data_IF_108461990146
#
_entry.id   IF_108461990146
#
_cell.length_a   1.000
_cell.length_b   1.000
_cell.length_c   1.000
_cell.angle_alpha   90.00
_cell.angle_beta   90.00
_cell.angle_gamma   90.00
#
_symmetry.space_group_name_H-M   'P 1'
#
loop_
_entity.id
_entity.type
_entity.pdbx_description
1 polymer ?
#
# COMPACT_ATOMS: atom_id res chain seq x y z
N UNK A 1 32.35 -12.67 0.63
CA UNK A 1 30.90 -12.64 0.09
C UNK A 1 30.68 -13.40 -0.48
N UNK A 2 31.17 -13.34 -2.30
CA UNK A 2 31.24 -13.98 -3.58
C UNK A 2 31.05 -15.29 -3.12
N UNK A 3 31.95 -15.96 -2.70
CA UNK A 3 32.23 -17.12 -2.33
C UNK A 3 31.49 -17.82 -1.48
N UNK A 4 31.10 -17.21 -0.67
CA UNK A 4 29.97 -18.02 0.29
C UNK A 4 28.63 -18.16 -0.05
N UNK A 5 28.58 -17.18 -1.33
CA UNK A 5 26.73 -17.56 -1.83
C UNK A 5 26.91 -18.81 -3.36
N UNK A 6 28.44 -18.69 -4.00
CA UNK A 6 28.76 -19.62 -5.06
C UNK A 6 28.59 -21.32 -3.72
N UNK A 7 29.06 -21.46 -2.95
CA UNK A 7 28.79 -22.66 -1.67
C UNK A 7 27.55 -22.88 -1.67
N UNK A 8 26.77 -21.54 -1.28
CA UNK A 8 25.28 -22.01 -0.74
C UNK A 8 24.23 -22.41 -1.97
N UNK A 9 24.53 -22.08 -3.35
CA UNK A 9 23.97 -22.65 -4.75
C UNK A 9 24.28 -23.80 -4.90
N UNK A 10 25.66 -23.95 -4.30
CA UNK A 10 25.94 -25.79 -5.14
C UNK A 10 25.60 -26.68 -3.80
N UNK A 11 25.53 -26.41 -2.52
CA UNK A 11 24.65 -26.95 -1.71
C UNK A 11 23.22 -27.29 -2.11
N UNK A 12 22.54 -26.13 -2.14
CA UNK A 12 21.16 -25.90 -3.17
C UNK A 12 20.84 -27.03 -3.95
N UNK A 13 21.90 -27.11 -5.01
CA UNK A 13 21.27 -28.21 -5.98
C UNK A 13 21.62 -29.39 -5.34
N UNK A 14 22.11 -29.64 -4.87
CA UNK A 14 23.13 -31.44 -4.25
C UNK A 14 21.46 -31.74 -3.38
N UNK A 15 20.83 -31.02 -2.21
CA UNK A 15 19.54 -30.94 -1.50
C UNK A 15 18.31 -31.29 -2.05
N UNK A 16 17.95 -30.74 -3.65
CA UNK A 16 17.37 -31.52 -4.28
C UNK A 16 17.32 -31.99 -5.48
N UNK A 17 18.35 -32.54 -5.60
CA UNK A 17 18.67 -33.73 -6.71
C UNK A 17 17.60 -32.91 -8.06
N UNK A 18 18.04 -31.42 -7.92
CA UNK A 18 16.95 -31.23 -9.43
C UNK A 18 18.42 -31.71 -10.78
N UNK A 19 17.73 -31.95 -11.19
CA UNK A 19 18.57 -32.55 -12.65
C UNK A 19 18.28 -31.33 -13.72
N UNK A 20 18.97 -30.14 -13.35
CA UNK A 20 18.75 -29.46 -14.55
C UNK A 20 18.40 -29.70 -16.01
N UNK A 21 19.61 -30.96 -16.10
CA UNK A 21 19.79 -31.43 -17.66
C UNK A 21 18.13 -31.72 -18.33
N UNK A 22 17.47 -32.69 -17.16
CA UNK A 22 16.20 -33.37 -17.11
C UNK A 22 14.70 -32.01 -17.37
N UNK A 23 15.08 -30.94 -17.00
CA UNK A 23 14.25 -29.60 -17.12
C UNK A 23 14.61 -29.26 -18.03
N UNK A 24 15.43 -28.98 -18.72
CA UNK A 24 16.01 -27.91 -20.04
C UNK A 24 15.09 -28.97 -21.05
N UNK A 25 15.51 -30.00 -21.04
CA UNK A 25 14.73 -31.44 -22.22
C UNK A 25 13.48 -31.12 -22.06
N UNK A 26 12.93 -31.13 -20.90
CA UNK A 26 11.04 -31.25 -20.42
C UNK A 26 10.93 -29.74 -21.39
N UNK A 27 11.63 -28.76 -20.93
CA UNK A 27 10.83 -27.39 -21.97
C UNK A 27 11.18 -27.17 -23.01
N UNK A 28 12.18 -28.13 -23.84
CA UNK A 28 12.51 -28.27 -25.45
C UNK A 28 11.10 -28.57 -25.99
N UNK A 29 10.95 -30.00 -25.23
CA UNK A 29 10.38 -30.87 -25.74
C UNK A 29 8.19 -30.33 -25.57
N UNK A 30 8.15 -29.59 -24.85
CA UNK A 30 6.53 -29.12 -24.56
C UNK A 30 6.61 -28.10 -25.93
N UNK A 31 7.78 -26.89 -25.70
CA UNK A 31 7.94 -26.20 -26.86
C UNK A 31 7.16 -26.58 -28.25
N UNK A 32 7.86 -27.61 -28.44
CA UNK A 32 8.09 -28.37 -29.79
C UNK A 32 6.79 -29.13 -30.01
N UNK A 33 6.23 -29.36 -28.80
CA UNK A 33 4.68 -29.94 -29.07
C UNK A 33 3.82 -28.41 -28.85
N UNK A 34 3.97 -27.71 -28.38
CA UNK A 34 2.74 -25.92 -28.80
C UNK A 34 3.57 -25.58 -30.30
N UNK A 35 4.02 -25.46 -30.79
CA UNK A 35 5.00 -25.19 -32.35
C UNK A 35 3.94 -25.69 -33.21
N UNK A 36 4.05 -27.46 -32.42
CA UNK A 36 3.34 -28.52 -33.62
C UNK A 36 1.75 -28.05 -33.63
N UNK A 37 0.96 -27.82 -32.47
CA UNK A 37 -0.26 -27.63 -32.12
C UNK A 37 -0.47 -26.25 -32.67
N UNK A 38 0.19 -25.27 -32.81
CA UNK A 38 0.18 -23.83 -33.84
C UNK A 38 0.15 -24.14 -34.89
N UNK A 39 0.99 -24.64 -35.66
CA UNK A 39 1.15 -25.32 -37.27
C UNK A 39 -0.37 -25.68 -37.60
N UNK A 40 -0.33 -27.02 -36.58
CA UNK A 40 -2.04 -27.56 -37.04
C UNK A 40 -3.18 -26.49 -37.23
N UNK A 41 -3.17 -25.72 -36.27
CA UNK A 41 -3.93 -24.93 -36.10
C UNK A 41 -4.36 -23.68 -37.26
N UNK A 42 -3.16 -22.81 -37.32
CA UNK A 42 -3.32 -22.58 -38.50
C UNK A 42 -3.27 -23.34 -39.99
N UNK A 43 -2.48 -24.54 -40.19
CA UNK A 43 -3.42 -25.25 -41.41
C UNK A 43 -4.63 -25.31 -41.32
N UNK A 44 -5.43 -25.47 -41.02
CA UNK A 44 -6.76 -25.96 -40.33
C UNK A 44 -7.63 -23.91 -41.10
N UNK A 45 -7.02 -23.38 -41.08
CA UNK A 45 -8.01 -22.06 -41.53
C UNK A 45 -7.56 -21.73 -43.09
N UNK A 46 -7.69 -22.76 -43.99
CA UNK A 46 -7.96 -22.82 -44.80
C UNK A 46 -9.10 -22.43 -45.80
N UNK A 47 -9.83 -21.38 -44.68
CA UNK A 47 -11.02 -20.29 -45.20
C UNK A 47 -11.05 -19.55 -45.91
N UNK A 48 -11.63 -19.04 -46.82
CA UNK A 48 -11.49 -17.79 -48.36
C UNK A 48 -11.45 -16.44 -46.87
N UNK A 49 -10.49 -15.57 -47.76
CA UNK A 49 -9.72 -14.38 -46.94
C UNK A 49 -11.52 -13.45 -47.88
N UNK A 50 -12.81 -13.00 -47.28
CA UNK A 50 -13.62 -12.33 -47.22
C UNK A 50 -14.30 -11.69 -46.14
N UNK A 51 -13.80 -10.51 -45.52
CA UNK A 51 -14.37 -9.84 -44.66
C UNK A 51 -13.34 -10.26 -43.53
N UNK A 52 -12.40 -9.50 -43.29
CA UNK A 52 -11.51 -9.38 -42.35
C UNK A 52 -12.21 -8.37 -41.05
N UNK A 53 -12.91 -8.79 -40.04
CA UNK A 53 -12.81 -7.87 -39.09
C UNK A 53 -11.80 -6.85 -38.71
N UNK A 54 -12.27 -5.62 -38.84
CA UNK A 54 -11.15 -4.43 -38.15
C UNK A 54 -10.43 -5.36 -37.25
N UNK A 55 -9.26 -5.45 -36.84
CA UNK A 55 -8.49 -5.55 -35.97
C UNK A 55 -8.55 -4.46 -34.50
N UNK A 56 -8.88 -5.29 -33.47
CA UNK A 56 -9.43 -4.30 -32.42
C UNK A 56 -8.72 -3.38 -32.24
N UNK A 57 -8.59 -2.20 -32.44
CA UNK A 57 -7.96 -0.68 -31.72
C UNK A 57 -7.40 -1.14 -29.67
N UNK A 58 -6.10 -1.43 -30.27
CA UNK A 58 -6.06 -1.43 -28.70
C UNK A 58 -5.52 -0.11 -28.00
N UNK A 59 -6.39 0.55 -27.58
CA UNK A 59 -6.21 1.81 -27.04
C UNK A 59 -5.35 1.63 -25.91
N UNK A 60 -4.54 2.45 -25.94
CA UNK A 60 -3.01 2.57 -24.59
C UNK A 60 -3.94 2.78 -23.22
N UNK A 61 -3.48 2.50 -22.18
CA UNK A 61 -3.88 2.82 -21.16
C UNK A 61 -3.75 4.33 -20.85
N UNK A 62 -2.51 4.79 -21.25
CA UNK A 62 -2.64 6.65 -21.06
C UNK A 62 -3.62 7.24 -21.92
N UNK A 63 -4.18 6.73 -22.94
CA UNK A 63 -5.16 7.51 -23.38
C UNK A 63 -6.45 7.25 -22.82
N UNK A 64 -6.67 5.81 -22.01
CA UNK A 64 -7.58 5.85 -21.12
C UNK A 64 -8.08 6.39 -20.15
N UNK A 65 -6.74 6.80 -19.25
CA UNK A 65 -6.61 7.88 -18.52
C UNK A 65 -7.13 9.18 -18.80
N UNK A 66 -6.46 9.78 -19.89
CA UNK A 66 -6.47 11.42 -20.19
C UNK A 66 -8.01 11.26 -20.58
N UNK A 67 -8.78 10.26 -21.63
CA UNK A 67 -10.29 10.06 -21.67
C UNK A 67 -10.94 10.33 -20.43
N UNK A 68 -10.81 9.36 -19.57
CA UNK A 68 -11.27 9.87 -18.05
C UNK A 68 -11.23 10.76 -17.14
N UNK A 69 -9.61 11.23 -17.11
CA UNK A 69 -9.72 12.74 -16.90
C UNK A 69 -10.39 13.53 -16.82
N UNK A 70 -11.00 13.62 -18.57
CA UNK A 70 -11.61 14.76 -19.14
C UNK A 70 -13.08 14.56 -18.62
N UNK A 71 -13.81 13.27 -18.93
CA UNK A 71 -14.93 13.18 -18.29
C UNK A 71 -15.26 13.45 -16.83
N UNK A 72 -14.09 13.81 -15.86
CA UNK A 72 -14.14 13.77 -14.54
C UNK A 72 -14.66 15.80 -14.03
N UNK A 73 -15.35 16.05 -13.88
CA UNK A 73 -15.92 17.25 -13.26
C UNK A 73 -14.98 17.88 -12.21
N UNK A 74 -14.66 19.31 -12.49
CA UNK A 74 -13.39 20.47 -12.02
C UNK A 74 -14.11 20.05 -10.38
N UNK A 75 -12.90 20.30 -9.64
CA UNK A 75 -13.05 20.35 -7.96
C UNK A 75 -13.13 21.82 -7.56
N UNK A 76 -13.41 22.16 -6.89
CA UNK A 76 -13.57 23.41 -6.04
C UNK A 76 -12.60 23.43 -4.49
N UNK A 77 -11.89 24.65 -4.78
CA UNK A 77 -10.95 25.18 -3.44
C UNK A 77 -11.97 24.89 -1.95
N UNK A 78 -11.23 24.14 -1.19
CA UNK A 78 -11.57 23.79 -0.19
C UNK A 78 -12.93 22.34 0.01
N UNK A 79 -13.16 21.62 -1.38
CA UNK A 79 -13.93 20.50 -1.34
C UNK A 79 -13.16 19.48 -1.00
N UNK A 80 -13.69 18.68 0.12
CA UNK A 80 -13.83 17.63 0.70
C UNK A 80 -13.77 16.50 -0.51
N UNK A 81 -12.53 15.07 -0.32
CA UNK A 81 -12.22 14.30 -1.32
C UNK A 81 -11.55 12.95 -0.68
N UNK A 82 -11.71 12.03 -1.13
CA UNK A 82 -10.68 10.66 -1.18
C UNK A 82 -9.75 11.49 -2.11
N UNK A 83 -8.47 11.13 -2.11
CA UNK A 83 -7.26 11.55 -2.86
C UNK A 83 -6.11 10.32 -2.49
N UNK A 84 -6.02 9.47 -3.71
CA UNK A 84 -4.68 8.72 -3.93
C UNK A 84 -3.08 9.05 -3.61
N UNK A 85 -2.56 8.77 -2.80
CA UNK A 85 -1.21 9.25 -2.11
C UNK A 85 0.14 8.63 -2.46
N UNK A 86 0.66 9.04 -3.06
CA UNK A 86 1.84 8.11 -3.57
C UNK A 86 2.90 7.66 -3.17
N UNK A 87 2.74 7.56 -1.57
CA UNK A 87 3.52 7.01 -0.71
C UNK A 87 3.10 5.28 -0.55
N UNK A 88 2.03 5.21 -0.60
CA UNK A 88 1.30 3.30 -0.85
C UNK A 88 0.31 3.70 -1.78
N UNK A 89 -0.18 4.59 -2.52
CA UNK A 89 -1.05 4.61 -3.46
C UNK A 89 -2.56 4.06 -3.06
N UNK A 90 -2.67 4.18 -1.79
CA UNK A 90 -4.17 4.27 -1.13
C UNK A 90 -4.82 5.26 -1.43
N UNK A 91 -5.85 5.76 -0.70
CA UNK A 91 -6.66 6.84 -0.87
C UNK A 91 -7.02 7.26 0.77
N UNK A 92 -7.03 8.82 0.67
CA UNK A 92 -7.30 9.41 1.93
C UNK A 92 -8.18 10.86 2.21
N UNK A 93 -9.19 10.56 3.09
CA UNK A 93 -9.64 11.66 3.19
C UNK A 93 -8.80 12.89 3.20
N UNK A 94 -9.18 13.93 2.74
CA UNK A 94 -8.52 15.06 2.04
C UNK A 94 -9.13 16.21 2.17
N UNK A 95 -8.59 17.68 1.25
CA UNK A 95 -8.98 18.54 1.23
C UNK A 95 -8.43 19.39 0.03
N UNK A 96 -9.38 20.02 -0.89
CA UNK A 96 -8.80 20.81 -2.47
C UNK A 96 -8.54 21.68 -1.77
N UNK A 97 -6.95 22.18 -1.93
CA UNK A 97 -6.20 23.34 -1.55
C UNK A 97 -6.29 24.64 -2.95
N UNK A 98 -5.96 24.06 -4.38
CA UNK A 98 -5.34 24.83 -5.71
C UNK A 98 -5.75 23.90 -6.56
N UNK A 99 -6.37 24.35 -7.49
CA UNK A 99 -6.20 23.81 -9.00
C UNK A 99 -4.36 24.06 -9.73
N UNK A 100 -3.95 23.30 -10.15
CA UNK A 100 -2.79 24.35 -10.55
C UNK A 100 -2.96 23.85 -12.17
N UNK A 101 -2.55 25.18 -12.23
CA UNK A 101 -2.54 25.77 -13.87
C UNK A 101 -1.33 25.18 -14.37
N UNK A 102 -1.18 23.93 -15.31
CA UNK A 102 -0.38 24.15 -15.99
C UNK A 102 0.05 24.94 -17.39
N UNK A 103 1.17 25.38 -18.08
CA UNK A 103 1.49 26.03 -18.46
C UNK A 103 1.82 25.35 -20.22
N UNK A 104 1.91 24.27 -19.83
CA UNK A 104 1.97 23.05 -21.22
C UNK A 104 0.52 22.86 -21.62
N UNK A 105 0.47 22.66 -23.63
CA UNK A 105 -0.94 22.79 -24.06
C UNK A 105 -1.18 21.70 -23.84
N UNK A 106 -0.38 20.84 -23.65
CA UNK A 106 -0.85 18.98 -23.74
C UNK A 106 -1.36 18.34 -22.49
N UNK A 107 -0.80 19.17 -21.03
CA UNK A 107 -1.05 18.60 -20.29
C UNK A 107 -2.28 19.75 -19.79
N UNK A 108 -3.42 19.64 -20.16
CA UNK A 108 -5.22 20.10 -19.66
C UNK A 108 -4.83 20.19 -18.23
N UNK A 109 -5.34 21.18 -17.72
CA UNK A 109 -5.37 21.66 -16.37
C UNK A 109 -5.90 20.64 -15.16
N UNK A 110 -5.65 19.65 -14.99
CA UNK A 110 -6.27 18.58 -14.21
C UNK A 110 -5.07 18.05 -13.17
N UNK A 111 -4.49 18.69 -12.78
CA UNK A 111 -3.78 18.74 -11.54
C UNK A 111 -3.85 19.27 -10.04
N UNK A 112 -4.01 18.86 -9.15
CA UNK A 112 -4.81 19.61 -7.64
C UNK A 112 -3.29 19.54 -6.85
N UNK A 113 -3.18 21.02 -6.18
CA UNK A 113 -2.82 20.34 -4.77
C UNK A 113 -3.70 20.45 -3.40
N UNK A 114 -3.57 19.16 -2.41
CA UNK A 114 -4.50 18.41 -2.32
C UNK A 114 -3.17 18.64 -0.76
N UNK A 115 -4.32 18.51 0.63
CA UNK A 115 -4.01 18.21 1.68
C UNK A 115 -4.80 17.59 2.47
N UNK A 116 -4.02 16.45 2.98
CA UNK A 116 -4.46 15.44 4.22
C UNK A 116 -5.28 16.27 5.71
N UNK A 117 -5.44 15.12 6.67
CA UNK A 117 -5.82 15.52 7.97
C UNK A 117 -4.85 16.14 8.83
N UNK A 118 -3.41 15.68 8.17
CA UNK A 118 -1.99 15.73 9.01
C UNK A 118 -1.55 17.36 8.93
N UNK A 119 -1.58 17.75 7.54
CA UNK A 119 -1.67 19.09 7.05
C UNK A 119 -0.41 19.29 5.88
N UNK A 120 -0.05 17.72 5.61
CA UNK A 120 0.88 17.34 4.23
C UNK A 120 -0.07 17.78 3.15
N UNK A 121 1.05 17.94 1.87
CA UNK A 121 0.26 17.98 0.94
C UNK A 121 1.00 17.77 -0.25
N UNK A 122 0.16 17.30 -1.53
CA UNK A 122 0.77 16.80 -2.66
C UNK A 122 -0.20 16.96 -3.77
N UNK A 123 0.84 17.08 -5.44
CA UNK A 123 0.02 17.41 -5.98
C UNK A 123 -0.66 16.23 -7.14
N UNK A 124 -1.85 16.06 -7.18
CA UNK A 124 -2.92 14.82 -7.14
C UNK A 124 -3.51 15.19 -8.83
N UNK A 125 -3.24 14.35 -9.86
CA UNK A 125 -4.02 14.14 -10.86
C UNK A 125 -5.80 14.53 -10.96
N UNK A 126 -6.58 14.70 -11.78
CA UNK A 126 -7.98 14.33 -11.40
C UNK A 126 -8.16 13.01 -11.11
N UNK A 127 -8.17 12.16 -11.70
CA UNK A 127 -8.74 10.86 -11.75
C UNK A 127 -8.24 9.91 -10.86
N UNK A 128 -7.30 10.62 -9.75
CA UNK A 128 -6.64 10.13 -8.45
C UNK A 128 -7.46 10.46 -7.38
N UNK A 129 -8.38 11.18 -7.47
CA UNK A 129 -9.27 11.92 -6.48
C UNK A 129 -11.33 11.99 -6.90
N UNK A 130 -11.33 11.42 -5.56
CA UNK A 130 -12.95 11.14 -5.41
C UNK A 130 -13.70 12.53 -4.82
N UNK A 131 -14.83 12.14 -5.48
CA UNK A 131 -15.50 13.65 -4.66
C UNK A 131 -16.62 12.72 -3.63
N UNK A 132 -16.59 13.26 -2.21
CA UNK A 132 -17.52 12.53 -1.54
C UNK A 132 -18.87 12.48 -2.41
N UNK A 133 -19.58 13.32 -2.97
CA UNK A 133 -20.87 13.61 -3.74
C UNK A 133 -21.10 12.55 -4.73
N UNK A 134 -20.35 11.70 -5.06
CA UNK A 134 -20.21 10.56 -6.30
C UNK A 134 -20.09 9.45 -5.06
N UNK A 135 -20.37 9.06 -4.21
CA UNK A 135 -21.10 8.12 -3.53
C UNK A 135 -22.57 7.83 -3.98
N UNK A 136 -22.91 8.52 -4.46
CA UNK A 136 -24.99 8.25 -4.75
C UNK A 136 -25.11 7.37 -6.03
N UNK A 137 -24.42 6.21 -6.58
CA UNK A 137 -24.61 5.71 -7.47
C UNK A 137 -25.14 4.25 -6.90
N UNK A 138 -26.09 3.73 -7.62
CA UNK A 138 -26.77 2.23 -7.57
C UNK A 138 -25.85 1.05 -7.60
N UNK A 139 -25.03 0.51 -7.02
CA UNK A 139 -24.31 -0.77 -6.40
C UNK A 139 -25.32 -2.15 -7.27
N UNK A 140 -24.31 -2.53 -8.08
CA UNK A 140 -24.45 -3.96 -8.55
C UNK A 140 -23.00 -4.72 -7.80
N UNK A 141 -23.49 -5.98 -8.02
CA UNK A 141 -22.47 -7.60 -7.89
C UNK A 141 -21.67 -7.21 -9.16
N UNK A 142 -20.27 -6.97 -8.66
CA UNK A 142 -19.48 -7.23 -9.77
C UNK A 142 -18.45 -5.68 -10.30
N UNK A 143 -19.67 -4.63 -9.64
CA UNK A 143 -19.33 -3.13 -9.15
C UNK A 143 -17.64 -3.03 -8.58
N UNK A 144 -16.58 -2.46 -9.59
CA UNK A 144 -15.58 -2.11 -8.50
C UNK A 144 -15.68 -0.59 -8.22
N UNK A 145 -15.02 -0.55 -6.96
CA UNK A 145 -14.92 0.48 -6.11
C UNK A 145 -13.64 0.58 -5.39
N UNK A 146 -13.87 2.03 -4.52
CA UNK A 146 -12.73 2.16 -3.75
C UNK A 146 -13.94 2.01 -2.23
N UNK A 147 -13.46 1.65 -1.54
CA UNK A 147 -14.29 1.77 0.19
C UNK A 147 -12.88 1.86 1.07
N UNK A 148 -13.62 1.35 2.75
CA UNK A 148 -12.80 1.73 3.68
C UNK A 148 -12.69 0.78 4.14
N UNK A 149 -11.15 0.61 4.24
CA UNK A 149 -10.27 -1.11 4.54
C UNK A 149 -11.10 -1.93 5.97
N UNK A 150 -10.76 -2.43 6.23
CA UNK A 150 -11.30 -3.28 7.79
C UNK A 150 -9.65 -3.21 8.50
N UNK A 151 -8.96 -3.32 7.84
CA UNK A 151 -7.91 -3.40 9.01
C UNK A 151 -6.74 -2.09 8.87
N UNK A 152 -7.09 -1.15 8.30
CA UNK A 152 -6.47 0.47 8.27
C UNK A 152 -8.15 1.59 8.50
N UNK A 153 -7.68 1.41 9.66
CA UNK A 153 -8.96 3.24 9.42
C UNK A 153 -8.60 3.90 8.97
N UNK A 154 -9.89 4.71 8.42
CA UNK A 154 -9.98 6.14 7.80
C UNK A 154 -9.17 5.99 6.53
N UNK A 155 -9.03 4.81 6.22
CA UNK A 155 -7.69 4.44 4.69
C UNK A 155 -8.51 3.35 4.30
N UNK A 156 -8.89 4.34 2.40
CA UNK A 156 -9.26 3.23 1.62
C UNK A 156 -8.99 2.92 0.70
N UNK A 157 -9.12 2.04 -0.13
CA UNK A 157 -8.54 0.36 -0.98
C UNK A 157 -9.55 0.17 -2.04
N UNK A 158 -8.92 -0.44 -3.43
CA UNK A 158 -9.74 -0.94 -4.36
C UNK A 158 -10.16 -2.51 -4.19
N UNK A 159 -11.24 -2.24 -4.52
CA UNK A 159 -11.79 -3.59 -4.19
C UNK A 159 -13.17 -4.17 -4.92
N UNK A 160 -13.87 -4.85 -5.29
CA UNK A 160 -14.71 -5.46 -6.07
C UNK A 160 -16.31 -6.17 -5.03
N UNK A 161 -17.36 -5.98 -5.66
CA UNK A 161 -18.48 -5.91 -5.08
C UNK A 161 -19.07 -7.09 -5.22
N UNK A 162 -18.90 -8.14 -4.45
CA UNK A 162 -19.12 -9.97 -4.19
C UNK A 162 -20.32 -9.96 -3.99
N UNK A 163 -21.66 -8.99 -2.80
CA UNK A 163 -22.75 -9.04 -2.49
C UNK A 163 -23.23 -8.03 -2.09
N UNK A 164 -24.66 -7.50 -2.22
CA UNK A 164 -25.52 -6.54 -1.42
C UNK A 164 -26.27 -7.06 -0.69
N UNK A 165 -26.65 -6.26 0.55
CA UNK A 165 -27.64 -6.54 1.31
C UNK A 165 -28.21 -4.95 1.79
N UNK A 166 -29.48 -5.41 2.61
CA UNK A 166 -30.31 -4.09 2.84
C UNK A 166 -29.63 -3.30 3.27
N UNK A 167 -28.51 -3.41 3.83
CA UNK A 167 -28.16 -1.71 5.04
C UNK A 167 -26.29 -2.13 4.42
N UNK A 168 -25.53 -2.58 3.55
CA UNK A 168 -24.46 -2.76 3.62
C UNK A 168 -24.10 -3.52 2.06
N UNK A 169 -22.78 -3.21 1.59
CA UNK A 169 -21.94 -3.79 0.85
C UNK A 169 -20.97 -4.50 1.24
N UNK A 170 -20.68 -6.25 0.44
CA UNK A 170 -19.97 -7.16 0.67
C UNK A 170 -18.74 -6.74 -0.13
N UNK A 171 -17.62 -6.24 0.30
CA UNK A 171 -16.50 -6.08 -0.90
C UNK A 171 -15.44 -6.91 -0.45
N UNK A 172 -14.63 -7.32 -1.92
CA UNK A 172 -13.14 -8.46 -1.59
C UNK A 172 -12.37 -7.00 -1.73
N UNK A 173 -11.47 -7.06 -1.42
CA UNK A 173 -10.65 -6.26 -1.68
C UNK A 173 -9.35 -6.48 -2.32
N UNK A 174 -8.32 -5.96 -2.91
CA UNK A 174 -7.55 -6.37 -3.31
C UNK A 174 -6.26 -7.38 -2.82
N UNK A 175 -6.53 -7.02 -1.55
CA UNK A 175 -5.63 -8.75 -1.35
C UNK A 175 -6.29 -9.15 -0.17
N UNK A 176 -7.65 -9.95 -1.04
CA UNK A 176 -8.18 -10.90 -0.67
C UNK A 176 -8.96 -10.62 0.54
N UNK A 177 -9.34 -9.54 1.29
CA UNK A 177 -10.33 -9.53 2.82
C UNK A 177 -11.04 -9.34 1.75
N UNK A 178 -12.38 -10.00 2.08
CA UNK A 178 -13.77 -9.43 2.47
C UNK A 178 -14.47 -8.89 3.61
N UNK A 179 -14.99 -7.88 3.09
CA UNK A 179 -15.74 -6.56 5.01
C UNK A 179 -16.85 -6.29 4.03
N UNK A 180 -17.90 -5.94 5.34
CA UNK A 180 -18.94 -5.51 5.30
C UNK A 180 -18.86 -3.67 4.69
N UNK A 181 -19.05 -3.23 4.32
CA UNK A 181 -18.97 -1.70 3.85
C UNK A 181 -20.02 -1.00 3.65
N UNK A 182 -20.24 0.32 4.50
CA UNK A 182 -21.32 1.23 4.26
C UNK A 182 -21.46 1.85 3.00
N UNK A 183 -22.59 1.87 2.56
CA UNK A 183 -23.31 2.13 1.05
C UNK A 183 -22.46 3.62 0.99
N UNK A 184 -22.86 4.80 1.94
CA UNK A 184 -22.33 6.15 2.09
C UNK A 184 -20.82 6.34 1.77
N UNK A 185 -20.14 5.54 2.42
CA UNK A 185 -18.49 5.57 2.33
C UNK A 185 -18.02 4.63 1.18
N UNK A 186 -18.49 4.47 0.47
CA UNK A 186 -18.18 3.45 -1.12
C UNK A 186 -18.41 4.19 -2.50
N UNK A 187 -17.38 3.94 -3.03
CA UNK A 187 -17.20 4.82 -4.59
C UNK A 187 -17.00 3.96 -5.55
N UNK A 188 -17.61 3.91 -6.58
CA UNK A 188 -17.54 3.33 -7.79
C UNK A 188 -16.54 4.06 -8.45
N UNK A 189 -15.85 3.32 -9.56
CA UNK A 189 -14.54 3.26 -10.34
C UNK A 189 -14.87 2.59 -11.22
N UNK A 190 -13.85 2.91 -12.47
CA UNK A 190 -13.77 2.20 -13.72
C UNK A 190 -13.01 1.32 -13.59
N UNK A 191 -13.27 -0.44 -14.34
CA UNK A 191 -12.34 -1.76 -14.48
C UNK A 191 -11.25 -1.02 -14.74
N UNK A 192 -10.83 -0.46 -15.81
CA UNK A 192 -9.85 0.06 -15.84
C UNK A 192 -8.63 0.60 -14.72
N UNK A 193 -9.59 1.69 -14.41
CA UNK A 193 -8.78 2.09 -12.85
C UNK A 193 -8.21 1.43 -11.79
N UNK A 194 -9.62 0.66 -11.42
CA UNK A 194 -9.32 -0.43 -10.47
C UNK A 194 -8.08 -1.09 -10.26
N UNK A 195 -7.79 -1.72 -11.93
CA UNK A 195 -6.50 -2.62 -12.16
C UNK A 195 -4.94 -1.74 -11.94
N UNK A 196 -5.15 -0.45 -12.26
CA UNK A 196 -4.11 0.44 -12.34
C UNK A 196 -3.70 0.88 -10.75
N UNK A 197 -4.90 1.08 -10.31
CA UNK A 197 -4.64 1.19 -8.63
C UNK A 197 -4.26 0.16 -8.06
N UNK A 198 -4.42 -1.33 -8.26
CA UNK A 198 -4.04 -2.26 -8.01
C UNK A 198 -2.36 -2.64 -8.44
N UNK A 199 -2.18 -2.04 -9.71
CA UNK A 199 -0.99 -2.46 -10.30
C UNK A 199 0.31 -1.38 -9.43
N UNK A 200 -0.71 -0.33 -9.17
CA UNK A 200 0.58 0.50 -8.57
C UNK A 200 0.27 0.78 -7.13
N UNK A 201 -0.35 -0.20 -6.19
CA UNK A 201 -0.02 -0.70 -4.86
C UNK A 201 0.58 -1.77 -4.78
N UNK A 202 0.31 -3.09 -5.84
CA UNK A 202 1.15 -3.61 -5.51
C UNK A 202 2.64 -3.03 -5.86
N UNK A 203 3.16 -2.51 -6.77
CA UNK A 203 4.36 -1.82 -7.42
C UNK A 203 4.86 -1.68 -5.85
N UNK A 204 4.28 -0.75 -5.20
CA UNK A 204 4.68 0.31 -4.04
C UNK A 204 5.41 -1.02 -3.21
N UNK A 205 4.20 -1.70 -2.38
CA UNK A 205 4.45 -2.70 -1.76
C UNK A 205 5.77 -3.62 -1.95
N UNK A 206 5.87 -4.09 -2.92
CA UNK A 206 7.24 -4.53 -3.58
C UNK A 206 8.73 -3.69 -3.21
N UNK A 207 8.32 -2.07 -3.59
CA UNK A 207 10.06 -1.48 -3.21
C UNK A 207 10.14 -1.80 -2.12
N UNK A 208 9.60 -2.17 -1.06
CA UNK A 208 10.32 -2.99 0.44
C UNK A 208 11.09 -3.34 0.48
N UNK A 209 11.48 -4.56 -0.65
CA UNK A 209 11.64 -5.65 -0.40
C UNK A 209 13.41 -5.40 -0.73
N UNK A 210 14.53 -6.01 0.13
CA UNK A 210 15.94 -6.08 0.55
C UNK A 210 16.09 -4.23 0.77
N UNK A 211 15.34 -3.35 1.72
CA UNK A 211 15.35 -2.16 2.18
C UNK A 211 15.55 -2.65 3.78
N UNK A 212 16.03 -1.87 4.58
CA UNK A 212 16.32 -1.81 5.91
C UNK A 212 15.37 -1.14 6.40
N UNK A 213 14.59 -1.79 7.47
CA UNK A 213 13.03 -1.54 7.95
C UNK A 213 13.36 -1.27 9.19
N UNK A 214 12.48 -0.49 10.57
CA UNK A 214 11.89 -0.50 11.64
C UNK A 214 10.51 -1.48 11.73
N UNK A 215 10.70 -2.76 12.60
CA UNK A 215 9.36 -2.83 12.57
C UNK A 215 8.90 -3.57 14.23
N UNK A 216 7.80 -3.72 14.08
CA UNK A 216 7.26 -4.10 16.32
C UNK A 216 7.47 -5.48 16.09
N UNK A 217 8.33 -6.16 17.07
CA UNK A 217 8.70 -7.38 17.33
C UNK A 217 7.71 -8.29 18.02
N UNK A 218 6.58 -9.08 17.62
CA UNK A 218 5.90 -9.40 18.62
C UNK A 218 6.55 -10.23 19.87
N UNK A 219 7.63 -10.43 19.68
CA UNK A 219 8.45 -11.60 20.79
C UNK A 219 8.75 -10.48 21.85
N UNK A 220 9.41 -9.40 21.49
CA UNK A 220 10.11 -8.26 22.15
C UNK A 220 9.29 -7.26 22.72
N UNK A 221 8.06 -6.75 22.43
CA UNK A 221 6.91 -6.28 22.71
C UNK A 221 7.76 -4.18 22.36
N UNK A 222 8.85 -4.34 21.33
CA UNK A 222 9.23 -2.92 21.14
C UNK A 222 9.76 -3.19 19.28
N UNK A 223 9.89 -1.88 19.08
CA UNK A 223 10.47 -2.16 17.50
C UNK A 223 11.99 -2.37 17.05
N UNK A 224 12.33 -3.15 16.52
CA UNK A 224 13.74 -3.94 16.14
C UNK A 224 14.19 -3.30 14.73
N UNK A 225 14.67 -3.38 14.15
CA UNK A 225 15.68 -2.93 12.97
C UNK A 225 16.01 -4.23 12.17
N UNK A 226 15.60 -4.41 10.67
CA UNK A 226 15.96 -5.74 10.05
C UNK A 226 16.01 -5.04 8.93
N UNK A 227 15.75 -6.43 8.09
CA UNK A 227 15.39 -6.19 6.35
C UNK A 227 14.13 -6.97 5.80
N UNK A 228 13.61 -6.52 4.92
CA UNK A 228 12.35 -7.08 4.53
C UNK A 228 13.14 -7.75 3.32
N UNK A 229 12.64 -9.20 3.59
CA UNK A 229 13.39 -10.81 2.71
C UNK A 229 11.98 -10.36 1.24
N UNK A 230 11.39 -10.17 2.17
CA UNK A 230 9.49 -10.68 0.85
C UNK A 230 8.59 -10.59 1.29
N UNK A 231 7.75 -10.01 0.02
CA UNK A 231 6.16 -10.07 0.30
C UNK A 231 5.89 -11.62 0.49
N UNK A 232 5.07 -12.07 1.49
CA UNK A 232 3.95 -13.26 1.54
C UNK A 232 2.42 -12.68 1.49
N UNK A 233 2.15 -13.63 0.38
CA UNK A 233 0.94 -13.46 0.03
C UNK A 233 0.13 -12.30 -0.19
N UNK A 234 -1.47 -11.88 -0.48
CA UNK A 234 -1.11 -10.80 -0.53
C UNK A 234 -1.80 -10.01 0.66
N UNK A 235 -2.15 -10.44 1.61
CA UNK A 235 -2.58 -10.21 2.99
C UNK A 235 -1.32 -8.82 3.09
N UNK A 236 -1.02 -8.31 2.77
CA UNK A 236 0.09 -7.06 3.24
C UNK A 236 1.47 -7.43 4.47
N UNK A 237 1.93 -8.73 4.05
CA UNK A 237 2.28 -9.54 5.36
C UNK A 237 3.96 -9.46 4.33
N UNK A 238 5.04 -9.26 5.35
CA UNK A 238 6.46 -9.11 5.00
C UNK A 238 6.81 -10.19 5.94
N UNK A 239 8.15 -10.73 5.22
CA UNK A 239 9.25 -11.65 6.13
C UNK A 239 10.12 -10.77 6.27
N UNK A 240 10.37 -10.37 7.57
CA UNK A 240 11.79 -9.51 7.74
C UNK A 240 12.67 -10.56 8.67
N UNK A 241 14.23 -10.15 8.08
CA UNK A 241 14.82 -10.79 9.09
C UNK A 241 16.17 -9.59 9.85
N UNK A 242 15.52 -9.60 11.48
CA UNK A 242 16.12 -9.01 12.43
C UNK A 242 17.71 -8.94 11.98
N UNK A 243 17.97 -7.62 12.45
CA UNK A 243 19.67 -7.87 12.59
C UNK A 243 20.38 -8.33 13.28
N UNK A 244 19.78 -9.38 14.32
CA UNK A 244 19.81 -10.00 15.19
C UNK A 244 19.83 -11.73 14.90
N UNK A 245 19.60 -11.47 13.49
CA UNK A 245 19.55 -12.77 12.54
C UNK A 245 18.15 -13.65 13.07
N UNK A 246 16.93 -12.97 13.41
CA UNK A 246 15.83 -14.45 13.85
C UNK A 246 15.11 -13.33 12.68
N UNK A 247 13.59 -14.17 12.19
CA UNK A 247 13.01 -13.73 11.06
C UNK A 247 11.69 -13.84 11.67
N UNK A 248 10.81 -13.02 11.38
CA UNK A 248 9.52 -12.40 11.88
C UNK A 248 8.34 -12.42 10.52
N UNK A 249 7.46 -12.93 10.45
CA UNK A 249 5.93 -11.98 10.02
C UNK A 249 5.53 -11.00 10.11
N UNK A 250 5.03 -10.25 9.52
CA UNK A 250 5.08 -8.39 10.14
C UNK A 250 3.81 -7.95 8.97
N UNK A 251 2.48 -7.41 9.63
CA UNK A 251 2.08 -6.72 9.02
C UNK A 251 2.22 -5.50 8.71
N UNK A 252 2.59 -4.92 7.40
CA UNK A 252 3.32 -3.89 6.86
C UNK A 252 2.85 -2.35 7.27
N UNK A 253 1.48 -2.51 8.12
CA UNK A 253 1.10 -1.42 9.40
C UNK A 253 2.13 -1.11 10.68
N UNK A 254 3.00 -2.27 10.69
CA UNK A 254 4.25 -2.27 11.82
C UNK A 254 5.41 -2.05 11.34
N UNK A 255 5.72 -1.79 9.87
CA UNK A 255 6.78 -1.60 9.40
C UNK A 255 7.45 0.03 9.27
N UNK A 256 8.06 0.25 9.21
CA UNK A 256 8.19 1.82 9.12
C UNK A 256 9.88 1.78 8.57
N UNK A 257 10.77 2.83 7.31
CA UNK A 257 11.55 2.62 6.66
C UNK A 257 11.65 3.73 5.87
N UNK A 258 12.56 3.71 4.92
CA UNK A 258 12.54 4.61 3.61
C UNK A 258 11.38 5.52 2.93
N UNK A 259 10.27 3.94 2.75
CA UNK A 259 9.02 4.21 1.97
C UNK A 259 8.04 5.01 3.25
N UNK A 260 8.31 4.64 3.79
CA UNK A 260 7.64 5.35 5.10
C UNK A 260 7.26 6.93 4.78
N UNK A 261 6.22 7.57 4.67
CA UNK A 261 5.90 8.66 4.67
C UNK A 261 6.66 9.57 5.94
N UNK A 262 7.30 10.44 5.26
CA UNK A 262 7.67 11.78 6.44
C UNK A 262 7.13 12.69 6.37
N UNK A 263 6.90 12.59 7.57
CA UNK A 263 6.14 14.27 7.78
C UNK A 263 7.15 15.29 9.14
N UNK A 264 6.94 16.03 8.45
CA UNK A 264 7.51 17.80 9.51
C UNK A 264 7.10 17.11 10.96
N UNK A 265 8.18 17.04 12.18
CA UNK A 265 7.58 16.87 13.60
C UNK A 265 7.17 17.92 14.17
N UNK A 266 6.33 17.92 14.72
CA UNK A 266 6.11 19.34 15.86
C UNK A 266 5.80 18.82 17.32
N UNK A 267 6.16 19.71 18.17
CA UNK A 267 5.96 19.78 19.69
C UNK A 267 4.43 19.07 19.30
N UNK A 268 4.34 17.89 20.69
CA UNK A 268 3.06 17.36 21.28
C UNK A 268 2.49 16.13 20.15
N UNK A 269 3.57 16.03 18.84
CA UNK A 269 3.27 14.81 17.89
C UNK A 269 3.85 13.20 18.62
N UNK A 270 3.04 12.49 18.53
CA UNK A 270 3.51 11.00 18.92
C UNK A 270 4.21 10.90 17.26
N UNK A 271 5.47 10.22 18.07
CA UNK A 271 6.79 9.66 17.07
C UNK A 271 7.23 8.23 17.86
N UNK A 272 7.88 7.20 16.70
CA UNK A 272 8.59 6.21 16.96
C UNK A 272 10.20 6.90 16.51
N UNK A 273 10.98 6.82 17.76
CA UNK A 273 12.11 7.67 18.06
C UNK A 273 13.27 6.80 18.34
N UNK A 274 14.17 6.73 18.53
CA UNK A 274 15.43 5.58 18.67
C UNK A 274 15.58 5.84 19.84
N UNK A 275 15.75 4.51 20.72
CA UNK A 275 16.06 4.37 22.26
C UNK A 275 17.00 3.32 22.41
N UNK A 276 18.47 4.12 22.57
CA UNK A 276 19.62 2.74 22.57
C UNK A 276 19.91 2.49 20.85
N UNK A 277 19.41 1.16 21.48
CA UNK A 277 19.64 -0.40 20.10
C UNK A 277 18.17 -0.32 19.75
N UNK A 278 17.13 -0.11 19.88
CA UNK A 278 15.98 -0.09 19.51
C UNK A 278 15.02 0.82 19.03
N UNK A 279 13.89 1.28 18.62
CA UNK A 279 12.97 1.82 18.47
C UNK A 279 11.78 1.87 19.51
N UNK A 280 11.54 3.13 19.99
CA UNK A 280 10.16 2.99 21.05
C UNK A 280 9.44 4.82 21.01
N UNK A 281 7.79 4.02 20.53
CA UNK A 281 6.95 5.06 20.71
C UNK A 281 7.05 6.20 22.12
N UNK A 282 6.75 7.22 21.47
CA UNK A 282 7.26 8.43 22.41
C UNK A 282 6.47 9.75 22.25
N UNK A 283 6.30 10.63 22.55
CA UNK A 283 5.66 12.13 22.44
C UNK A 283 6.84 13.05 22.60
N UNK A 284 6.82 14.20 21.27
CA UNK A 284 7.77 15.41 21.50
C UNK A 284 7.48 16.04 22.40
N UNK A 285 8.45 16.97 23.16
CA UNK A 285 8.21 17.61 24.35
C UNK A 285 8.47 19.15 23.59
N UNK A 286 9.36 19.05 22.96
CA UNK A 286 10.47 20.45 22.22
C UNK A 286 10.81 20.13 21.36
N UNK A 287 10.85 21.36 20.13
CA UNK A 287 11.03 21.25 18.90
C UNK A 287 12.57 22.22 19.29
N UNK A 288 13.69 21.63 19.19
CA UNK A 288 15.17 22.82 18.69
C UNK A 288 15.40 23.18 17.92
N UNK A 289 14.76 24.27 17.38
CA UNK A 289 15.54 24.81 15.83
C UNK A 289 16.85 25.16 15.54
N UNK A 290 17.02 25.78 16.74
CA UNK A 290 18.60 26.02 16.84
C UNK A 290 19.62 24.78 16.46
N UNK A 291 19.28 23.63 16.88
CA UNK A 291 20.43 23.06 17.09
C UNK A 291 20.20 21.76 15.96
N UNK A 292 20.15 21.71 14.90
CA UNK A 292 20.33 20.78 13.82
C UNK A 292 18.84 19.62 13.92
N UNK A 293 18.19 20.20 13.84
CA UNK A 293 16.73 19.76 14.23
C UNK A 293 16.46 18.43 15.08
N UNK A 294 16.78 18.84 16.48
CA UNK A 294 16.78 17.85 17.47
C UNK A 294 15.27 18.04 18.12
N UNK A 295 14.98 17.07 18.23
CA UNK A 295 13.99 16.73 19.49
C UNK A 295 14.20 16.47 20.23
N UNK A 296 12.91 16.85 21.47
CA UNK A 296 12.94 15.75 22.90
C UNK A 296 11.89 14.99 22.76
N UNK A 297 11.78 13.74 23.41
CA UNK A 297 11.51 12.81 23.42
C UNK A 297 10.88 12.24 24.69
N UNK A 298 9.67 11.94 24.97
CA UNK A 298 9.30 11.75 26.43
C UNK A 298 8.52 9.96 25.91
N UNK A 299 9.24 8.98 26.00
CA UNK A 299 8.95 7.75 25.44
C UNK A 299 7.47 7.15 26.58
N UNK A 300 6.66 6.44 25.96
CA UNK A 300 5.82 5.68 26.51
C UNK A 300 6.02 5.03 28.61
N UNK A 301 7.34 4.32 28.06
CA UNK A 301 8.33 3.98 28.90
C UNK A 301 8.79 4.95 30.46
N UNK A 302 8.64 5.99 29.66
CA UNK A 302 8.83 7.38 31.21
C UNK A 302 10.25 8.31 30.98
N UNK A 303 10.87 7.36 29.93
CA UNK A 303 12.31 7.98 29.43
C UNK A 303 12.38 8.76 29.08
N UNK A 304 13.35 9.73 28.95
CA UNK A 304 13.43 10.82 28.10
C UNK A 304 14.72 10.48 27.57
N UNK A 305 14.23 11.18 26.15
CA UNK A 305 15.84 11.85 25.17
C UNK A 305 15.79 13.31 24.55
N UNK A 306 16.90 13.83 24.83
CA UNK A 306 16.73 15.04 24.69
C UNK A 306 17.78 16.15 23.46
N UNK A 307 18.18 15.04 22.51
CA UNK A 307 19.44 14.67 21.57
C UNK A 307 18.60 13.71 20.74
N UNK A 308 17.80 13.44 20.56
CA UNK A 308 16.85 12.73 19.15
C UNK A 308 16.97 13.61 17.60
N UNK A 309 17.14 13.16 17.05
CA UNK A 309 17.48 13.64 15.57
C UNK A 309 15.59 13.33 14.94
N UNK A 310 15.24 14.55 14.34
CA UNK A 310 13.77 14.22 13.40
C UNK A 310 13.84 13.52 12.44
N UNK A 311 14.95 13.34 12.17
CA UNK A 311 15.22 13.07 10.27
C UNK A 311 14.63 11.39 10.76
N UNK A 312 15.34 10.71 11.70
CA UNK A 312 15.56 9.79 12.62
C UNK A 312 14.30 8.55 12.72
N UNK A 313 13.39 9.64 13.57
CA UNK A 313 12.12 9.46 13.58
C UNK A 313 10.70 8.92 12.61
N UNK A 314 9.64 8.45 12.78
CA UNK A 314 8.73 8.42 12.22
C UNK A 314 7.43 8.81 12.65
N UNK A 315 6.61 9.81 12.52
CA UNK A 315 5.59 10.10 12.59
C UNK A 315 4.36 9.28 12.90
N UNK A 316 3.50 9.48 14.51
CA UNK A 316 2.40 8.15 14.38
C UNK A 316 1.01 9.14 14.86
N UNK A 317 0.23 8.24 14.49
CA UNK A 317 -1.35 8.94 14.78
C UNK A 317 -1.03 9.01 16.67
N UNK A 318 -1.94 9.18 17.19
CA UNK A 318 -2.68 9.00 18.50
C UNK A 318 -3.13 7.94 18.78
N UNK A 319 -4.01 7.35 17.92
CA UNK A 319 -4.21 6.14 17.80
C UNK A 319 -3.48 5.08 17.67
N UNK A 320 -2.92 5.30 17.06
CA UNK A 320 -1.33 4.03 16.64
C UNK A 320 -0.22 3.94 18.14
N UNK A 321 -0.42 5.51 18.44
CA UNK A 321 0.73 5.31 19.79
C UNK A 321 -0.27 4.60 20.98
N UNK A 322 -1.77 5.03 21.22
CA UNK A 322 -2.21 4.40 21.95
C UNK A 322 -2.53 2.77 22.11
N UNK A 323 -2.45 2.31 20.76
CA UNK A 323 -2.49 0.65 20.42
C UNK A 323 -0.89 0.38 20.89
N UNK A 324 -0.14 0.78 20.58
CA UNK A 324 0.88 0.71 20.91
C UNK A 324 1.43 -0.14 22.62
N UNK A 325 0.62 1.48 23.59
CA UNK A 325 0.30 1.40 24.93
C UNK A 325 0.11 0.45 25.47
N UNK A 326 -1.15 0.37 24.60
CA UNK A 326 -1.67 -0.84 25.31
C UNK A 326 -1.05 -2.48 24.76
N UNK A 327 -0.65 -2.63 23.79
CA UNK A 327 0.17 -3.89 23.46
C UNK A 327 1.91 -3.82 24.22
N UNK A 328 2.07 -2.89 24.94
CA UNK A 328 3.40 -2.74 25.64
C UNK A 328 2.83 -3.38 27.18
N UNK A 329 1.65 -2.59 27.30
CA UNK A 329 1.27 -2.47 28.99
C UNK A 329 0.90 -3.94 29.13
N UNK A 330 -0.01 -4.86 28.08
CA UNK A 330 -0.43 -6.20 28.26
C UNK A 330 0.31 -7.19 28.91
N UNK A 331 -0.39 -7.56 29.92
CA UNK A 331 0.01 -8.79 30.82
C UNK A 331 0.37 -9.90 29.48
N UNK A 332 0.51 -10.83 29.28
CA UNK A 332 1.35 -12.15 28.82
C UNK A 332 0.23 -12.95 29.03
N UNK A 333 -1.07 -12.90 28.18
CA UNK A 333 -2.30 -13.94 28.59
C UNK A 333 -2.25 -14.29 27.16
N UNK A 334 -1.79 -15.48 26.98
CA UNK A 334 -1.73 -16.77 26.31
C UNK A 334 -2.95 -16.30 25.08
N UNK A 335 -3.40 -15.40 24.18
CA UNK A 335 -4.58 -15.35 23.61
C UNK A 335 -4.56 -14.06 22.64
N UNK A 336 -3.62 -14.48 21.72
CA UNK A 336 -3.32 -13.88 20.29
C UNK A 336 -4.96 -13.09 19.62
N UNK A 337 -5.76 -12.67 20.40
CA UNK A 337 -6.93 -11.75 19.59
C UNK A 337 -6.14 -10.61 19.36
N UNK A 338 -5.70 -10.06 18.28
CA UNK A 338 -5.72 -8.75 17.32
C UNK A 338 -7.13 -8.16 17.95
N UNK A 339 -7.00 -6.92 18.67
CA UNK A 339 -8.49 -6.02 19.02
C UNK A 339 -8.40 -5.17 17.46
N UNK A 340 -9.93 -5.90 16.70
CA UNK A 340 -10.38 -5.24 16.02
C UNK A 340 -10.80 -3.90 16.49
N UNK A 341 -10.01 -2.77 16.26
CA UNK A 341 -11.00 -1.37 16.76
C UNK A 341 -12.11 -1.40 16.68
N UNK A 342 -13.25 -1.73 17.12
CA UNK A 342 -14.55 -1.56 16.62
C UNK A 342 -15.11 -0.25 16.24
N UNK A 343 -15.58 -0.15 14.94
CA UNK A 343 -15.82 1.13 14.58
C UNK A 343 -16.90 1.68 15.30
N UNK A 344 -17.49 1.45 16.18
CA UNK A 344 -18.78 2.14 16.77
C UNK A 344 -18.60 2.95 17.84
N UNK A 345 -16.91 3.49 18.13
CA UNK A 345 -17.07 4.23 19.27
C UNK A 345 -16.67 5.59 18.54
N UNK A 346 -16.95 5.61 17.04
CA UNK A 346 -16.70 7.51 16.44
C UNK A 346 -17.63 7.99 16.25
N UNK A 347 -18.59 8.80 17.09
CA UNK A 347 -19.82 9.82 16.79
C UNK A 347 -19.45 11.08 17.17
#
# INVERSE_FOLDING_TARGET
QYIKIRNNFTQFKNDYNIDIKTITENYDRIRKELDEVIDSLNNKKGIKEENRKPEPVVISTHDLILEYRAQLPELKVGEKVLAKWSDDNWYYRSTVEKKIDSKEPSEENFLYKIKDSASDHEEIYREDIIRFKDNKENFNIGDFVVAEHPDFAQSFAPGQIIGIRSDCLIVEFYDSIEHRVETDTTYKIPSFKYQLDIDSIIKAERQWIGHKCVFRSSKKKRYETGEILGRLGNRKKFKILSDKGEEEIINIIHIFGNFTRKRPIRKDDFVLAPLDEYFFPGKVETCNENKENQIEVVFADKKRNDNVKAENCFWLSKEYYDDFVLFYESKETGTNKIPTVDASDFN
#
